data_IF_140861165228
#
_entry.id   IF_140861165228
#
_cell.length_a   1.000
_cell.length_b   1.000
_cell.length_c   1.000
_cell.angle_alpha   90.00
_cell.angle_beta   90.00
_cell.angle_gamma   90.00
#
_symmetry.space_group_name_H-M   'P 1'
#
loop_
_entity.id
_entity.type
_entity.pdbx_description
1 polymer ?
#
# COMPACT_ATOMS: atom_id res chain seq x y z
N UNK A 1 23.28 -11.06 10.04
CA UNK A 1 23.07 -11.19 8.52
C UNK A 1 21.64 -10.01 8.61
N UNK A 2 22.34 -8.62 8.38
CA UNK A 2 21.32 -7.47 8.29
C UNK A 2 20.93 -7.50 7.08
N UNK A 3 20.35 -7.98 6.69
CA UNK A 3 19.00 -8.20 5.10
C UNK A 3 18.45 -6.91 5.29
N UNK A 4 19.15 -6.27 3.94
CA UNK A 4 18.24 -4.51 3.79
C UNK A 4 16.50 -5.07 3.69
N UNK A 5 15.83 -4.59 5.53
CA UNK A 5 14.36 -5.01 5.42
C UNK A 5 13.86 -3.54 4.96
N UNK A 6 12.51 -3.98 3.77
CA UNK A 6 11.95 -2.78 3.59
C UNK A 6 11.48 -1.82 4.13
N UNK A 7 11.43 -0.78 3.79
CA UNK A 7 11.44 0.61 4.71
C UNK A 7 9.77 0.92 4.46
N UNK A 8 9.17 0.48 3.20
CA UNK A 8 8.20 1.19 2.88
C UNK A 8 7.44 0.09 2.50
N UNK A 9 6.08 0.07 2.43
CA UNK A 9 5.09 -0.50 1.58
C UNK A 9 5.09 -0.36 -0.32
N UNK A 10 5.35 -0.81 -1.04
CA UNK A 10 5.51 -0.20 -2.13
C UNK A 10 4.17 -0.66 -2.93
N UNK A 11 3.40 0.34 -3.29
CA UNK A 11 2.18 0.27 -4.38
C UNK A 11 2.35 0.94 -5.79
N UNK A 12 1.93 -0.13 -6.39
CA UNK A 12 2.20 0.37 -8.28
C UNK A 12 1.06 1.02 -8.47
N UNK A 13 0.93 2.35 -9.43
CA UNK A 13 0.51 2.59 -10.48
C UNK A 13 -0.78 1.85 -10.80
N UNK A 14 -0.04 0.89 -11.34
CA UNK A 14 -1.21 -0.19 -12.45
C UNK A 14 -2.04 -0.96 -10.93
N UNK A 15 -2.10 -0.90 -10.16
CA UNK A 15 -2.85 -2.09 -8.80
C UNK A 15 -3.63 -0.36 -8.77
N UNK A 16 -3.53 0.62 -8.55
CA UNK A 16 -4.74 1.65 -8.53
C UNK A 16 -5.38 1.55 -9.26
N UNK A 17 -4.89 1.46 -10.44
CA UNK A 17 -5.30 2.06 -11.65
C UNK A 17 -6.80 0.70 -12.05
N UNK A 18 -6.43 -0.45 -11.22
CA UNK A 18 -7.50 -2.05 -11.47
C UNK A 18 -7.75 -1.57 -10.09
N UNK A 19 -7.72 -1.09 -9.42
CA UNK A 19 -8.62 -0.76 -7.91
C UNK A 19 -10.33 0.13 -8.04
N UNK A 20 -9.92 1.10 -9.49
CA UNK A 20 -11.15 2.11 -9.72
C UNK A 20 -10.96 3.21 -8.73
N UNK A 21 -9.88 3.23 -8.51
CA UNK A 21 -10.08 4.79 -7.65
C UNK A 21 -10.95 6.07 -8.95
N UNK A 22 -11.71 6.77 -8.22
CA UNK A 22 -12.43 7.76 -9.27
C UNK A 22 -11.55 9.06 -9.05
N UNK A 23 -11.35 10.19 -9.62
CA UNK A 23 -11.17 11.38 -9.65
C UNK A 23 -11.95 11.79 -8.58
N UNK A 24 -10.89 12.39 -7.12
CA UNK A 24 -10.91 12.79 -6.23
C UNK A 24 -10.96 11.97 -4.98
N UNK A 25 -10.71 10.75 -5.59
CA UNK A 25 -10.96 9.61 -4.18
C UNK A 25 -9.33 9.65 -3.77
N UNK A 26 -9.56 9.50 -2.40
CA UNK A 26 -8.06 9.75 -1.25
C UNK A 26 -7.37 8.12 -1.18
N UNK A 27 -5.93 8.09 -2.16
CA UNK A 27 -5.21 6.87 -2.04
C UNK A 27 -4.37 6.79 -0.44
N UNK A 28 -5.44 6.54 0.67
CA UNK A 28 -4.91 6.14 2.20
C UNK A 28 -4.34 5.03 1.84
N UNK A 29 -3.26 4.55 3.21
CA UNK A 29 -3.19 3.24 3.49
C UNK A 29 -4.52 2.23 3.96
N UNK A 30 -5.49 3.36 4.36
CA UNK A 30 -7.10 2.54 4.92
C UNK A 30 -7.92 2.48 3.20
N UNK A 31 -7.66 3.47 2.85
CA UNK A 31 -8.62 3.01 1.50
C UNK A 31 -7.87 2.00 0.93
N UNK A 32 -6.26 1.91 0.46
CA UNK A 32 -5.83 0.31 -0.25
C UNK A 32 -6.03 -0.65 0.50
N UNK A 33 -6.01 -0.90 1.70
CA UNK A 33 -6.72 -2.15 2.74
C UNK A 33 -7.81 -2.38 2.53
N UNK A 34 -8.71 -1.11 2.49
CA UNK A 34 -10.71 -1.71 2.67
C UNK A 34 -11.23 -2.09 0.99
N UNK A 35 -10.37 -1.82 0.01
CA UNK A 35 -10.15 -2.32 -1.16
C UNK A 35 -9.10 -3.84 -1.58
N UNK A 36 -8.49 -4.20 -0.13
CA UNK A 36 -7.49 -5.34 -0.58
C UNK A 36 -6.36 -5.19 -1.44
N UNK A 37 -5.98 -4.41 -1.56
CA UNK A 37 -4.89 -4.46 -2.54
C UNK A 37 -3.73 -3.86 -1.86
N UNK A 38 -3.88 -4.01 -0.52
CA UNK A 38 -2.85 -4.43 0.31
C UNK A 38 -3.18 -4.82 1.78
N UNK A 39 -2.32 -6.51 1.74
CA UNK A 39 -2.89 -6.78 3.13
C UNK A 39 -1.58 -6.63 3.78
N UNK A 40 -1.32 -5.64 4.49
CA UNK A 40 -0.12 -5.52 5.45
C UNK A 40 -0.18 -5.99 6.61
N UNK A 41 0.85 -7.14 6.93
CA UNK A 41 0.97 -7.64 7.66
C UNK A 41 2.44 -7.73 8.70
N UNK A 42 2.33 -8.22 10.15
CA UNK A 42 3.65 -7.98 10.73
C UNK A 42 4.35 -6.53 11.03
N UNK A 43 5.23 -6.66 10.26
CA UNK A 43 6.04 -5.63 10.57
C UNK A 43 5.40 -4.50 9.40
N UNK A 44 5.27 -4.78 8.14
CA UNK A 44 4.50 -3.73 7.09
C UNK A 44 3.24 -3.39 7.87
N UNK A 45 2.54 -3.46 8.55
CA UNK A 45 1.59 -2.69 9.50
C UNK A 45 2.16 -1.30 9.79
N UNK A 46 3.74 -1.16 10.22
CA UNK A 46 4.14 0.06 10.73
C UNK A 46 4.89 0.54 10.19
N UNK A 47 4.97 0.41 8.79
CA UNK A 47 5.78 1.24 7.24
C UNK A 47 4.56 2.29 6.34
N UNK A 48 5.22 3.13 6.27
CA UNK A 48 4.72 4.06 5.58
C UNK A 48 4.93 3.50 4.11
N UNK A 49 3.44 4.05 3.51
CA UNK A 49 3.45 4.39 1.98
C UNK A 49 4.48 4.25 0.98
N UNK A 50 4.55 3.79 0.33
CA UNK A 50 5.35 4.64 -0.76
C UNK A 50 4.80 3.81 -2.49
#
# INVERSE_FOLDING_TARGET
MHAGKPKYVPVNLKDIEAAGFKEGDEVSLESLKTRGLINPSGRERRLPLK
#
